data_IF_682117861180
#
_entry.id   IF_682117861180
#
_cell.length_a   1.000
_cell.length_b   1.000
_cell.length_c   1.000
_cell.angle_alpha   90.00
_cell.angle_beta   90.00
_cell.angle_gamma   90.00
#
_symmetry.space_group_name_H-M   'P 1'
#
loop_
_entity.id
_entity.type
_entity.pdbx_description
1 polymer ?
#
# COMPACT_ATOMS: atom_id res chain seq x y z
N UNK A 1 9.61 9.47 -3.17
CA UNK A 1 10.04 8.76 -2.40
C UNK A 1 8.99 7.74 -1.60
N UNK A 2 8.95 6.55 -2.07
CA UNK A 2 7.56 5.66 -1.41
C UNK A 2 8.38 4.28 -1.07
N UNK A 3 9.25 3.88 -1.18
CA UNK A 3 9.93 2.41 -1.37
C UNK A 3 10.70 2.37 0.16
N UNK A 4 9.64 1.26 0.74
CA UNK A 4 9.72 1.09 2.21
C UNK A 4 11.18 0.94 3.07
N UNK A 5 12.05 0.07 1.47
CA UNK A 5 13.34 -0.46 1.99
C UNK A 5 14.45 0.65 1.17
N UNK A 6 14.32 1.43 0.51
CA UNK A 6 14.86 2.67 0.18
C UNK A 6 15.50 2.43 -1.28
N UNK A 7 14.74 1.21 -2.02
CA UNK A 7 15.42 0.85 -3.24
C UNK A 7 15.54 1.77 -3.98
N UNK A 8 14.46 2.40 -4.30
CA UNK A 8 14.33 3.09 -5.92
C UNK A 8 15.27 4.70 -5.58
N UNK A 9 15.93 4.48 -6.11
CA UNK A 9 17.04 5.69 -6.41
C UNK A 9 16.89 6.70 -7.79
N UNK A 10 17.36 7.59 -7.85
CA UNK A 10 17.46 8.39 -9.26
C UNK A 10 18.82 8.02 -9.72
N UNK A 11 19.33 7.71 -11.26
CA UNK A 11 20.21 7.63 -11.86
C UNK A 11 20.34 9.33 -12.34
N UNK A 12 21.80 10.37 -11.65
CA UNK A 12 21.38 11.26 -12.67
C UNK A 12 21.97 11.70 -13.85
N UNK A 13 22.73 10.82 -14.51
CA UNK A 13 23.33 10.90 -15.28
C UNK A 13 22.54 10.80 -16.68
N UNK A 14 21.52 9.58 -16.38
CA UNK A 14 20.20 8.95 -17.36
C UNK A 14 19.31 9.94 -16.67
N UNK A 15 18.97 10.91 -15.64
CA UNK A 15 17.72 11.13 -15.45
C UNK A 15 16.46 10.08 -15.06
N UNK A 16 16.98 8.83 -15.13
CA UNK A 16 15.85 7.66 -14.67
C UNK A 16 16.16 6.82 -13.28
N UNK A 17 14.74 6.95 -12.82
CA UNK A 17 15.06 5.50 -11.62
C UNK A 17 15.55 4.06 -11.67
N UNK A 18 16.29 3.76 -10.97
CA UNK A 18 16.46 2.57 -11.03
C UNK A 18 16.43 1.31 -9.31
N UNK A 19 15.93 0.28 -9.21
CA UNK A 19 16.43 -0.09 -8.04
C UNK A 19 18.07 -0.92 -8.03
N UNK A 20 18.49 -0.21 -6.98
CA UNK A 20 19.86 -0.24 -6.62
C UNK A 20 19.98 -1.61 -5.95
N UNK A 21 18.84 -2.49 -5.42
CA UNK A 21 19.42 -3.85 -4.66
C UNK A 21 17.73 -4.70 -5.37
N UNK A 22 17.46 -5.25 -5.88
CA UNK A 22 16.48 -5.82 -6.37
C UNK A 22 16.38 -7.15 -5.36
N UNK A 23 17.69 -7.83 -4.86
CA UNK A 23 17.83 -9.26 -3.92
C UNK A 23 17.00 -8.27 -2.70
N UNK A 24 16.91 -7.32 -2.42
CA UNK A 24 16.36 -6.81 -0.86
C UNK A 24 14.72 -6.29 -1.57
N UNK A 25 13.93 -6.59 -2.48
CA UNK A 25 13.17 -6.15 -3.41
C UNK A 25 11.97 -6.99 -2.46
N UNK A 26 10.78 -6.48 -1.87
CA UNK A 26 9.83 -6.87 -0.95
C UNK A 26 8.53 -7.28 -2.40
N UNK A 27 8.96 -7.13 -3.38
CA UNK A 27 7.82 -6.82 -4.59
C UNK A 27 6.14 -6.23 -3.94
N UNK A 28 6.44 -5.21 -2.78
CA UNK A 28 4.90 -4.45 -2.09
C UNK A 28 4.39 -3.69 -3.46
N UNK A 29 4.70 -3.24 -4.63
CA UNK A 29 4.64 -2.63 -5.60
C UNK A 29 4.00 -1.08 -5.34
N UNK A 30 4.89 -0.61 -4.24
CA UNK A 30 4.55 0.46 -3.96
C UNK A 30 5.21 1.60 -4.65
N UNK A 31 6.16 1.64 -5.57
CA UNK A 31 6.86 2.40 -6.27
C UNK A 31 6.04 2.27 -7.23
N UNK A 32 5.83 1.46 -8.04
CA UNK A 32 4.98 0.59 -9.23
C UNK A 32 3.50 2.02 -8.98
N UNK A 33 2.53 1.25 -8.34
CA UNK A 33 1.40 2.22 -7.63
C UNK A 33 1.41 3.75 -7.64
N UNK A 34 2.84 3.95 -7.13
CA UNK A 34 2.99 5.79 -7.24
C UNK A 34 3.35 6.50 -8.67
N UNK A 35 4.12 5.61 -9.65
CA UNK A 35 4.59 5.81 -10.52
C UNK A 35 3.47 7.19 -11.52
N UNK A 36 3.75 8.40 -11.40
CA UNK A 36 2.66 9.34 -12.32
C UNK A 36 2.60 8.60 -13.90
N UNK A 37 4.04 8.77 -14.43
CA UNK A 37 3.81 8.09 -15.56
C UNK A 37 4.13 6.10 -15.95
N UNK A 38 3.39 5.40 -15.06
CA UNK A 38 3.52 4.17 -14.87
C UNK A 38 4.65 3.15 -15.82
N UNK A 39 5.78 3.95 -15.61
CA UNK A 39 7.01 3.83 -15.50
C UNK A 39 8.08 2.43 -15.35
N UNK A 40 7.40 1.62 -14.36
CA UNK A 40 7.80 0.60 -13.36
C UNK A 40 7.13 -0.40 -13.39
N UNK A 41 7.58 -1.54 -13.37
CA UNK A 41 6.76 -2.67 -13.27
C UNK A 41 7.69 -3.89 -12.38
N UNK A 42 7.01 -5.00 -11.88
CA UNK A 42 7.51 -5.92 -11.26
C UNK A 42 7.85 -7.19 -12.09
N UNK A 43 9.03 -7.64 -12.14
CA UNK A 43 9.29 -9.27 -12.37
C UNK A 43 9.65 -10.06 -11.60
N UNK A 44 8.66 -10.85 -11.10
CA UNK A 44 9.11 -11.95 -10.31
C UNK A 44 10.51 -12.17 -10.05
N UNK A 45 10.54 -12.81 -8.39
CA UNK A 45 12.21 -13.51 -7.93
C UNK A 45 12.50 -14.38 -9.17
N UNK A 46 13.62 -14.18 -9.46
CA UNK A 46 14.26 -15.40 -10.53
C UNK A 46 14.92 -16.87 -10.24
N UNK A 47 14.23 -16.83 -9.08
CA UNK A 47 14.77 -18.17 -7.83
C UNK A 47 13.47 -19.46 -8.44
N UNK A 48 12.26 -18.75 -8.61
CA UNK A 48 10.85 -19.25 -8.51
C UNK A 48 9.93 -19.59 -9.80
N UNK A 49 10.11 -18.24 -9.78
CA UNK A 49 9.17 -17.41 -11.23
C UNK A 49 9.19 -17.80 -12.65
N UNK A 50 8.95 -18.17 -13.19
CA UNK A 50 8.83 -18.43 -14.37
C UNK A 50 8.64 -17.02 -15.72
N UNK A 51 9.46 -16.96 -15.98
CA UNK A 51 9.37 -15.66 -17.17
C UNK A 51 7.50 -15.23 -17.59
N UNK A 52 7.53 -14.56 -18.24
CA UNK A 52 6.00 -13.84 -19.00
C UNK A 52 4.77 -13.34 -17.98
N UNK A 53 4.39 -13.67 -17.22
CA UNK A 53 3.56 -13.37 -16.01
C UNK A 53 3.84 -12.08 -15.77
N UNK A 54 2.54 -10.95 -15.38
CA UNK A 54 2.41 -9.30 -14.87
C UNK A 54 1.38 -9.35 -13.86
N UNK A 55 1.35 -8.62 -12.45
CA UNK A 55 0.04 -7.99 -12.12
C UNK A 55 0.79 -6.42 -11.86
N UNK A 56 -0.34 -6.07 -12.87
CA UNK A 56 -0.10 -4.48 -13.06
C UNK A 56 -1.43 -3.58 -12.68
N UNK A 57 -1.31 -3.02 -11.28
CA UNK A 57 -1.90 -1.82 -10.82
C UNK A 57 -2.11 -1.13 -11.44
N UNK A 58 -3.54 -0.09 -11.08
CA UNK A 58 -4.13 0.94 -11.59
C UNK A 58 -4.85 1.59 -10.55
N UNK A 59 -3.76 2.09 -9.63
CA UNK A 59 -4.54 3.04 -8.01
C UNK A 59 -5.12 4.65 -8.32
N UNK A 60 -6.84 4.25 -8.01
CA UNK A 60 -7.41 5.70 -8.01
C UNK A 60 -7.67 6.15 -6.66
N UNK A 61 -8.54 6.94 -6.71
CA UNK A 61 -8.38 7.42 -5.04
C UNK A 61 -9.00 6.73 -4.30
N UNK A 62 -10.21 6.64 -4.91
CA UNK A 62 -11.39 4.58 -3.88
C UNK A 62 -11.46 3.86 -4.40
N UNK A 63 -10.36 3.29 -5.51
CA UNK A 63 -10.17 1.88 -6.08
C UNK A 63 -8.77 1.38 -6.26
N UNK A 64 -8.83 0.70 -6.90
CA UNK A 64 -7.52 -0.04 -7.30
C UNK A 64 -8.31 -1.08 -8.25
N UNK A 65 -7.66 -1.21 -9.72
CA UNK A 65 -7.30 -1.64 -10.78
C UNK A 65 -6.54 -3.04 -11.04
N UNK A 66 -6.51 -4.37 -10.85
CA UNK A 66 -5.66 -4.86 -11.41
C UNK A 66 -5.90 -5.67 -12.52
N UNK A 67 -4.72 -5.71 -13.53
CA UNK A 67 -4.63 -6.58 -14.08
C UNK A 67 -3.61 -7.67 -14.37
N UNK A 68 -4.11 -8.94 -14.38
CA UNK A 68 -3.16 -10.01 -14.14
C UNK A 68 -3.05 -10.93 -15.40
N UNK A 69 -2.26 -10.62 -15.76
CA UNK A 69 -1.30 -11.24 -17.00
C UNK A 69 -0.62 -12.70 -16.89
N UNK A 70 -1.01 -13.92 -17.06
CA UNK A 70 -0.34 -15.28 -16.98
C UNK A 70 0.49 -15.28 -18.46
N UNK A 71 1.75 -16.28 -17.90
CA UNK A 71 2.65 -16.29 -19.17
C UNK A 71 2.17 -17.17 -20.18
N UNK A 72 0.70 -17.73 -20.17
CA UNK A 72 0.33 -18.45 -21.36
C UNK A 72 -0.69 -17.10 -22.18
N UNK A 73 -0.41 -16.13 -21.82
CA UNK A 73 -1.57 -14.63 -22.65
C UNK A 73 -2.74 -14.39 -21.89
N UNK A 74 -3.12 -15.74 -20.97
CA UNK A 74 -4.47 -14.94 -20.61
C UNK A 74 -4.52 -14.10 -19.24
N UNK A 75 -5.72 -13.30 -19.59
CA UNK A 75 -6.21 -12.42 -18.47
C UNK A 75 -7.45 -11.94 -17.84
N UNK A 76 -6.68 -12.20 -16.34
CA UNK A 76 -7.86 -11.73 -15.88
C UNK A 76 -7.87 -10.28 -15.15
N UNK A 77 -9.00 -9.39 -14.78
CA UNK A 77 -8.93 -7.95 -14.42
C UNK A 77 -9.98 -8.36 -13.05
N UNK A 78 -9.25 -7.42 -12.26
CA UNK A 78 -10.31 -7.22 -11.02
C UNK A 78 -10.59 -5.20 -10.67
N UNK A 79 -11.26 -5.35 -9.90
CA UNK A 79 -11.63 -3.87 -9.04
C UNK A 79 -11.58 -4.28 -7.77
N UNK A 80 -11.11 -2.94 -6.99
CA UNK A 80 -11.34 -3.23 -5.72
C UNK A 80 -11.77 -1.58 -5.10
N UNK A 81 -12.80 -1.91 -4.00
CA UNK A 81 -12.30 -0.49 -3.42
C UNK A 81 -11.68 -0.14 -2.45
N UNK A 82 -10.98 0.55 -2.02
CA UNK A 82 -9.66 1.42 -1.28
C UNK A 82 -10.31 2.22 -0.37
N UNK A 83 -10.87 2.94 -0.39
CA UNK A 83 -11.06 4.18 1.04
C UNK A 83 -12.49 4.39 0.59
N UNK A 84 -13.36 5.07 1.44
CA UNK A 84 -14.74 5.20 1.42
C UNK A 84 -15.18 6.74 1.95
N UNK A 85 -13.79 7.42 2.25
CA UNK A 85 -14.10 8.86 2.89
C UNK A 85 -12.28 9.42 1.61
N UNK A 86 -12.47 10.77 1.82
CA UNK A 86 -11.47 11.35 1.35
C UNK A 86 -10.27 11.45 1.96
N UNK A 87 -9.10 11.19 0.74
CA UNK A 87 -7.98 11.70 1.14
C UNK A 87 -8.05 13.13 1.86
N UNK A 88 -6.93 12.84 3.08
CA UNK A 88 -6.62 13.63 4.21
C UNK A 88 -7.95 14.55 5.12
N UNK A 89 -8.78 13.71 4.90
CA UNK A 89 -9.85 14.13 5.54
C UNK A 89 -10.23 13.34 6.85
N UNK A 90 -9.51 12.54 7.51
CA UNK A 90 -9.40 11.63 8.57
C UNK A 90 -10.07 12.51 9.69
N UNK A 91 -10.92 12.05 10.33
CA UNK A 91 -11.04 12.21 11.85
C UNK A 91 -10.16 11.62 12.66
N UNK A 92 -8.89 12.30 13.54
CA UNK A 92 -7.74 11.29 14.05
C UNK A 92 -8.63 10.57 15.57
N UNK A 93 -9.45 11.23 16.13
CA UNK A 93 -10.64 10.94 17.57
C UNK A 93 -11.94 10.54 17.03
N UNK A 94 -12.19 10.36 15.54
CA UNK A 94 -13.59 9.60 14.83
C UNK A 94 -14.68 10.07 15.79
N UNK A 95 -14.85 11.42 16.24
CA UNK A 95 -15.67 11.67 17.00
C UNK A 95 -15.98 11.58 18.36
N UNK A 96 -15.16 11.21 18.82
CA UNK A 96 -14.95 11.11 20.15
C UNK A 96 -14.44 11.41 20.37
N UNK A 97 -15.13 11.84 22.45
CA UNK A 97 -13.99 12.81 23.32
C UNK A 97 -13.08 12.04 24.06
N UNK A 98 -11.22 13.10 23.69
CA UNK A 98 -10.07 12.30 24.44
C UNK A 98 -10.47 11.83 25.68
N UNK A 99 -9.92 10.66 26.13
CA UNK A 99 -9.65 10.22 27.74
C UNK A 99 -7.69 10.92 28.02
N UNK A 100 -7.83 11.86 29.11
CA UNK A 100 -6.82 12.33 29.51
C UNK A 100 -6.36 11.84 30.72
N UNK A 101 -6.69 10.76 31.69
CA UNK A 101 -6.61 9.71 32.51
C UNK A 101 -5.07 9.19 32.63
N UNK A 102 -4.04 9.42 32.51
CA UNK A 102 -2.89 8.73 32.27
C UNK A 102 -3.06 7.31 33.28
N UNK A 103 -3.60 7.30 34.28
CA UNK A 103 -3.35 6.63 35.61
C UNK A 103 -4.50 5.49 34.80
N UNK A 104 -5.64 5.51 34.01
CA UNK A 104 -6.59 5.02 33.68
C UNK A 104 -6.05 3.79 32.50
N UNK A 105 -6.59 2.74 32.60
CA UNK A 105 -6.30 1.68 31.37
C UNK A 105 -6.63 1.93 30.04
N UNK A 106 -8.11 3.02 30.14
CA UNK A 106 -8.49 3.35 28.82
C UNK A 106 -7.22 3.98 27.59
N UNK A 107 -7.71 3.65 26.55
CA UNK A 107 -7.32 4.19 25.57
C UNK A 107 -7.46 5.55 25.04
N UNK A 108 -6.86 6.46 24.75
CA UNK A 108 -7.64 7.74 23.71
C UNK A 108 -8.95 7.91 24.00
N UNK A 109 -9.79 7.57 23.05
CA UNK A 109 -11.11 7.61 22.57
C UNK A 109 -12.13 6.47 23.73
N UNK A 110 -11.25 5.45 24.60
CA UNK A 110 -12.04 4.54 25.67
C UNK A 110 -12.31 5.26 26.45
N UNK A 111 -13.68 5.06 27.38
CA UNK A 111 -14.33 3.80 26.66
C UNK A 111 -15.65 4.12 25.37
N UNK A 112 -15.87 5.51 25.45
CA UNK A 112 -17.05 5.65 24.34
C UNK A 112 -16.64 5.53 22.82
N UNK A 113 -15.36 5.40 22.50
CA UNK A 113 -14.84 4.36 21.21
C UNK A 113 -15.39 2.80 21.25
N UNK A 114 -15.05 2.01 22.17
CA UNK A 114 -15.48 0.89 22.05
C UNK A 114 -16.70 -0.16 21.43
N UNK A 115 -17.71 0.35 21.83
CA UNK A 115 -18.86 0.04 21.31
C UNK A 115 -19.37 -1.18 22.05
N UNK A 116 -18.53 -1.42 22.86
CA UNK A 116 -19.07 -2.68 24.26
C UNK A 116 -18.79 -2.43 25.34
N UNK A 117 -18.90 -3.30 26.32
CA UNK A 117 -18.95 -2.71 28.25
C UNK A 117 -17.40 -2.69 28.10
N UNK A 118 -16.30 -2.33 28.66
CA UNK A 118 -15.01 -2.38 29.48
C UNK A 118 -15.03 -3.81 29.68
N UNK A 119 -14.08 -4.41 28.53
CA UNK A 119 -13.80 -6.12 29.12
C UNK A 119 -13.08 -5.54 30.42
N UNK A 120 -13.63 -6.68 31.31
CA UNK A 120 -13.19 -6.87 32.63
C UNK A 120 -12.26 -8.50 32.72
N UNK A 121 -11.06 -8.12 33.20
CA UNK A 121 -10.65 -9.41 33.61
C UNK A 121 -10.33 -10.24 34.78
#
# INVERSE_FOLDING_TARGET
NICPNDLMVLDQEKMKAYNRDPSMCWECQCCVKICPQQAMDVRGYADFMPLGASCTPLRGSEDIMWTVKFRDGSLKRFKFPIRTIEEGTADPLGGFATNDDLNSQSLATEPASLGVDVPTI
#
